data_IF_938425041790
#
_entry.id   IF_938425041790
#
_cell.length_a   1.000
_cell.length_b   1.000
_cell.length_c   1.000
_cell.angle_alpha   90.00
_cell.angle_beta   90.00
_cell.angle_gamma   90.00
#
_symmetry.space_group_name_H-M   'P 1'
#
loop_
_entity.id
_entity.type
_entity.pdbx_description
1 polymer ?
#
# COMPACT_ATOMS: atom_id res chain seq x y z
N UNK A 1 22.57 17.84 34.17
CA UNK A 1 22.85 17.55 32.29
C UNK A 1 23.02 15.72 32.58
N UNK A 2 23.10 15.15 33.69
CA UNK A 2 22.38 13.19 33.18
C UNK A 2 21.64 13.15 32.99
N UNK A 3 20.35 13.98 33.51
CA UNK A 3 19.44 13.84 33.38
C UNK A 3 18.67 13.48 31.92
N UNK A 4 19.50 14.37 31.07
CA UNK A 4 18.83 14.47 29.54
C UNK A 4 19.88 13.29 28.74
N UNK A 5 21.06 13.00 29.55
CA UNK A 5 21.50 12.12 28.65
C UNK A 5 21.00 10.53 28.54
N UNK A 6 20.78 9.91 29.96
CA UNK A 6 19.98 9.31 30.24
C UNK A 6 18.37 8.90 29.49
N UNK A 7 17.94 10.04 29.44
CA UNK A 7 16.00 10.07 28.45
C UNK A 7 16.92 9.83 27.00
N UNK A 8 17.58 10.40 26.47
CA UNK A 8 18.43 10.19 25.44
C UNK A 8 18.47 9.05 24.57
N UNK A 9 19.64 8.32 26.03
CA UNK A 9 19.89 6.75 25.28
C UNK A 9 18.92 6.00 24.76
N UNK A 10 17.96 6.11 26.31
CA UNK A 10 16.40 5.27 26.37
C UNK A 10 15.61 5.26 25.32
N UNK A 11 16.05 6.69 24.21
CA UNK A 11 15.15 7.38 23.56
C UNK A 11 15.73 6.39 22.27
N UNK A 12 16.89 6.51 21.90
CA UNK A 12 17.53 5.41 21.08
C UNK A 12 17.25 4.35 21.00
N UNK A 13 17.47 3.65 22.18
CA UNK A 13 17.38 2.44 22.18
C UNK A 13 15.85 1.37 21.82
N UNK A 14 14.80 2.57 22.26
CA UNK A 14 13.28 2.21 21.65
C UNK A 14 13.11 2.11 20.23
N UNK A 15 14.19 3.64 19.78
CA UNK A 15 14.09 3.47 18.93
C UNK A 15 14.54 2.68 17.37
N UNK A 16 15.98 2.08 17.82
CA UNK A 16 16.60 1.07 17.36
C UNK A 16 15.58 -0.05 17.62
N UNK A 17 15.11 -0.67 18.55
CA UNK A 17 14.36 -1.83 18.70
C UNK A 17 13.23 -1.55 17.54
N UNK A 18 12.29 -0.13 17.44
CA UNK A 18 11.23 -0.31 16.65
C UNK A 18 11.42 0.08 15.50
N UNK A 19 12.47 0.51 14.69
CA UNK A 19 12.86 0.38 13.16
C UNK A 19 13.61 -1.33 13.13
N UNK A 20 13.55 -1.82 14.00
CA UNK A 20 14.28 -3.12 13.75
C UNK A 20 12.69 -3.94 13.63
N UNK A 21 11.82 -3.86 14.93
CA UNK A 21 11.15 -4.84 14.42
C UNK A 21 10.47 -4.12 12.75
N UNK A 22 9.85 -3.00 12.66
CA UNK A 22 9.54 -2.51 11.25
C UNK A 22 10.23 -3.16 10.02
N UNK A 23 11.76 -3.20 10.35
CA UNK A 23 12.60 -3.79 9.47
C UNK A 23 11.96 -5.83 9.21
N UNK A 24 11.87 -6.04 10.59
CA UNK A 24 11.21 -7.65 10.35
C UNK A 24 10.04 -7.75 9.23
N UNK A 25 9.22 -7.06 9.54
CA UNK A 25 7.90 -6.72 8.52
C UNK A 25 7.93 -6.80 7.32
N UNK A 26 9.31 -5.54 6.83
CA UNK A 26 9.83 -5.60 5.70
C UNK A 26 10.17 -7.12 4.88
N UNK A 27 11.19 -7.84 5.89
CA UNK A 27 11.47 -9.29 5.04
C UNK A 27 10.19 -10.26 5.03
N UNK A 28 9.52 -9.57 5.35
CA UNK A 28 8.16 -10.78 4.78
C UNK A 28 7.56 -11.17 3.90
N UNK A 29 7.82 -11.53 2.92
CA UNK A 29 7.87 -12.16 1.63
C UNK A 29 6.39 -12.32 1.18
N UNK A 30 5.65 -11.50 1.36
CA UNK A 30 3.62 -11.57 1.17
C UNK A 30 3.31 -12.00 -0.44
N UNK A 31 4.33 -11.48 -1.21
CA UNK A 31 4.08 -11.94 -2.64
C UNK A 31 3.93 -13.19 -2.89
N UNK A 32 4.67 -14.17 -2.01
CA UNK A 32 4.88 -15.70 -2.40
C UNK A 32 3.21 -16.30 -1.91
N UNK A 33 2.63 -15.69 -1.34
CA UNK A 33 1.35 -16.21 -0.62
C UNK A 33 0.90 -16.23 -2.21
N UNK A 34 0.88 -15.61 -3.34
CA UNK A 34 -0.56 -15.33 -4.21
C UNK A 34 0.58 -16.20 -5.33
N UNK A 35 0.40 -16.80 -5.92
CA UNK A 35 1.53 -17.80 -7.19
C UNK A 35 1.37 -16.90 -8.81
N UNK A 36 1.87 -16.41 -9.20
CA UNK A 36 2.17 -15.50 -10.54
C UNK A 36 1.68 -13.86 -10.05
N UNK A 37 1.22 -13.59 -9.49
CA UNK A 37 0.65 -12.01 -9.09
C UNK A 37 2.25 -11.35 -8.23
N UNK A 38 2.51 -10.49 -8.97
CA UNK A 38 3.70 -10.16 -8.66
C UNK A 38 3.11 -8.46 -7.15
N UNK A 39 3.54 -8.05 -6.07
CA UNK A 39 3.08 -6.89 -5.53
C UNK A 39 2.15 -5.47 -5.85
N UNK A 40 2.88 -5.00 -7.20
CA UNK A 40 2.36 -4.29 -7.98
C UNK A 40 0.90 -4.80 -8.69
N UNK A 41 1.67 -5.62 -9.33
CA UNK A 41 0.25 -6.39 -10.15
C UNK A 41 -0.99 -6.49 -9.18
N UNK A 42 -1.43 -7.34 -8.26
CA UNK A 42 -1.92 -7.69 -6.99
C UNK A 42 -2.77 -6.41 -6.39
N UNK A 43 -1.75 -5.06 -6.29
CA UNK A 43 -2.10 -3.44 -5.80
C UNK A 43 -2.45 -2.59 -6.93
N UNK A 44 -1.94 -2.90 -8.20
CA UNK A 44 -3.19 -2.52 -9.38
C UNK A 44 -4.10 -3.10 -9.52
N UNK A 45 -4.47 -4.27 -9.81
CA UNK A 45 -5.58 -4.68 -9.66
C UNK A 45 -6.93 -4.54 -8.89
N UNK A 46 -6.64 -4.26 -7.47
CA UNK A 46 -7.47 -3.73 -6.41
C UNK A 46 -7.90 -2.39 -6.43
N UNK A 47 -6.45 -1.85 -6.80
CA UNK A 47 -6.51 -0.39 -7.50
C UNK A 47 -7.78 -0.36 -8.40
N UNK A 48 -8.12 -0.81 -9.27
CA UNK A 48 -8.74 -0.85 -10.46
C UNK A 48 -10.23 -1.19 -9.38
N UNK A 49 -10.34 -2.41 -9.37
CA UNK A 49 -11.73 -2.90 -9.10
C UNK A 49 -12.03 -2.32 -7.99
N UNK A 50 -11.69 -0.88 -6.96
CA UNK A 50 -11.63 -0.14 -6.05
C UNK A 50 -12.32 0.91 -6.56
N UNK A 51 -11.70 1.86 -7.98
CA UNK A 51 -12.29 2.64 -8.53
C UNK A 51 -13.69 2.62 -9.53
N UNK A 52 -13.55 1.22 -10.35
CA UNK A 52 -14.31 1.16 -11.43
C UNK A 52 -15.93 1.59 -9.92
N UNK A 53 -16.09 0.70 -8.73
CA UNK A 53 -17.14 1.35 -7.83
C UNK A 53 -18.13 2.05 -7.83
N UNK A 54 -16.69 3.40 -8.18
CA UNK A 54 -16.97 5.03 -7.62
C UNK A 54 -17.05 5.58 -9.04
N UNK A 55 -16.55 5.02 -10.20
CA UNK A 55 -16.32 5.90 -11.77
C UNK A 55 -16.52 4.72 -12.33
N UNK A 56 -17.29 4.72 -13.56
CA UNK A 56 -17.42 3.78 -14.39
C UNK A 56 -15.97 3.51 -15.26
N UNK A 57 -15.47 4.51 -15.56
CA UNK A 57 -14.03 4.39 -16.11
C UNK A 57 -12.84 4.89 -15.29
N UNK A 58 -11.94 4.34 -15.46
CA UNK A 58 -10.49 4.67 -14.53
C UNK A 58 -9.36 4.96 -15.66
N UNK A 59 -8.72 5.96 -15.67
CA UNK A 59 -7.45 6.37 -16.40
C UNK A 59 -6.77 5.87 -15.90
N UNK A 60 -5.32 5.24 -16.77
CA UNK A 60 -3.88 5.20 -16.55
C UNK A 60 -3.63 6.17 -15.52
N UNK A 61 -3.66 7.31 -16.12
CA UNK A 61 -2.98 8.38 -14.54
C UNK A 61 -3.82 8.67 -13.87
N UNK A 62 -4.62 8.04 -13.76
CA UNK A 62 -5.77 8.52 -12.30
C UNK A 62 -4.60 7.18 -11.17
N UNK A 63 -4.98 6.11 -12.19
CA UNK A 63 -4.51 5.09 -11.39
C UNK A 63 -2.48 4.74 -10.74
N UNK A 64 -2.05 5.66 -12.04
CA UNK A 64 -0.56 5.91 -11.31
C UNK A 64 -0.45 6.88 -10.09
N UNK A 65 -1.37 7.69 -10.10
CA UNK A 65 -1.55 8.76 -9.30
C UNK A 65 -1.99 7.61 -7.58
N UNK A 66 -2.94 6.73 -8.01
CA UNK A 66 -3.31 6.42 -6.55
C UNK A 66 -1.94 5.57 -5.99
N UNK A 67 -1.48 4.53 -7.39
CA UNK A 67 -0.10 3.85 -6.93
C UNK A 67 1.16 4.16 -6.34
N UNK A 68 1.26 5.81 -6.40
CA UNK A 68 2.38 6.60 -5.78
C UNK A 68 3.44 5.68 -6.29
N UNK A 69 2.98 5.31 -7.96
CA UNK A 69 4.55 4.19 -8.30
C UNK A 69 4.87 5.40 -9.17
N UNK A 70 6.39 4.98 -10.26
CA UNK A 70 6.55 5.56 -11.21
C UNK A 70 5.98 5.10 -12.55
N UNK A 71 5.79 6.00 -13.32
CA UNK A 71 4.91 5.36 -14.61
C UNK A 71 5.18 4.65 -15.61
N UNK A 72 7.19 4.49 -15.80
CA UNK A 72 7.15 2.59 -16.54
C UNK A 72 7.03 1.86 -15.81
N UNK A 73 7.24 1.82 -14.42
CA UNK A 73 6.69 1.09 -14.09
C UNK A 73 5.30 0.27 -13.74
N UNK A 74 4.41 1.19 -14.07
CA UNK A 74 3.00 0.97 -13.67
C UNK A 74 2.70 0.78 -15.32
N UNK A 75 3.23 1.59 -16.25
CA UNK A 75 2.87 0.78 -17.36
C UNK A 75 3.68 -0.87 -17.81
N UNK A 76 4.49 -1.44 -17.29
CA UNK A 76 5.17 -2.63 -17.96
C UNK A 76 3.99 -3.29 -16.87
N UNK A 77 3.67 -2.99 -15.63
CA UNK A 77 2.28 -3.67 -14.89
C UNK A 77 1.11 -3.95 -16.07
N UNK A 78 0.92 -3.02 -15.78
CA UNK A 78 -0.32 -2.85 -16.64
C UNK A 78 -0.17 -4.07 -18.36
N UNK A 79 1.05 -3.96 -19.02
CA UNK A 79 1.38 -4.50 -20.03
C UNK A 79 1.24 -6.56 -19.50
N UNK A 80 2.12 -6.54 -18.39
CA UNK A 80 1.83 -7.91 -17.99
C UNK A 80 0.55 -8.15 -17.44
N UNK A 81 -0.51 -7.27 -17.11
CA UNK A 81 -1.83 -7.74 -16.69
C UNK A 81 -2.49 -8.53 -18.16
N UNK A 82 -2.60 -7.04 -19.00
CA UNK A 82 -3.13 -7.36 -20.49
C UNK A 82 -2.54 -8.55 -20.51
N UNK A 83 -1.77 -8.65 -21.30
CA UNK A 83 -0.83 -10.42 -21.48
C UNK A 83 -0.86 -11.51 -21.18
N UNK A 84 -1.75 -11.10 -19.56
CA UNK A 84 -2.26 -12.45 -18.59
C UNK A 84 -3.33 -12.68 -18.73
N UNK A 85 -4.08 -11.59 -19.67
CA UNK A 85 -5.70 -11.44 -19.84
C UNK A 85 -6.69 -11.17 -18.33
N UNK A 86 -5.98 -10.18 -17.64
CA UNK A 86 -6.30 -9.64 -16.37
C UNK A 86 -7.15 -8.71 -16.67
N UNK A 87 -6.61 -7.78 -17.25
CA UNK A 87 -7.50 -6.22 -17.75
C UNK A 87 -7.25 -5.92 -19.09
N UNK A 88 -8.17 -4.85 -19.48
CA UNK A 88 -8.00 -4.35 -20.69
C UNK A 88 -7.87 -2.76 -20.81
N UNK A 89 -7.27 -2.64 -22.09
CA UNK A 89 -7.49 -1.09 -22.46
C UNK A 89 -8.14 -0.44 -23.12
N UNK A 90 -8.63 0.40 -22.73
CA UNK A 90 -9.43 0.99 -24.42
C UNK A 90 -9.21 2.31 -24.37
N UNK A 91 -8.60 2.90 -25.50
CA UNK A 91 -8.18 4.06 -25.61
C UNK A 91 -9.09 4.97 -26.38
N UNK A 92 -9.64 6.14 -25.65
CA UNK A 92 -10.67 6.73 -26.19
C UNK A 92 -10.37 7.38 -27.91
N UNK A 93 -11.63 7.04 -28.17
CA UNK A 93 -11.79 7.37 -29.24
C UNK A 93 -11.30 9.10 -29.58
N UNK A 94 -11.92 9.94 -28.60
CA UNK A 94 -11.98 11.51 -29.12
C UNK A 94 -11.11 11.82 -28.17
N UNK A 95 -10.38 11.54 -27.48
CA UNK A 95 -9.35 11.92 -26.71
C UNK A 95 -8.24 10.77 -26.58
N UNK A 96 -7.35 10.68 -27.43
CA UNK A 96 -6.63 9.51 -27.11
C UNK A 96 -5.46 9.91 -26.49
N UNK A 97 -5.46 10.69 -25.77
CA UNK A 97 -4.49 10.91 -24.68
C UNK A 97 -4.76 10.30 -23.36
N UNK A 98 -5.93 10.04 -23.42
CA UNK A 98 -6.91 9.46 -22.06
C UNK A 98 -6.77 7.59 -22.56
N UNK A 99 -6.15 6.90 -21.69
CA UNK A 99 -6.48 5.11 -21.87
C UNK A 99 -7.17 5.07 -20.67
N UNK A 100 -8.44 4.16 -20.92
CA UNK A 100 -8.96 3.62 -19.68
C UNK A 100 -8.34 2.22 -19.29
N UNK A 101 -9.14 1.76 -18.14
CA UNK A 101 -7.99 0.43 -17.94
C UNK A 101 -9.55 -0.13 -16.96
N UNK A 102 -9.78 -1.54 -17.54
CA UNK A 102 -11.02 -2.07 -16.08
C UNK A 102 -10.72 -3.17 -16.52
N UNK A 103 -10.62 -4.13 -15.05
CA UNK A 103 -10.78 -5.80 -15.27
C UNK A 103 -11.70 -6.81 -16.08
N UNK A 104 -10.57 -7.44 -16.57
CA UNK A 104 -11.62 -8.62 -17.46
C UNK A 104 -12.41 -8.95 -16.22
N UNK A 105 -13.24 -10.20 -17.24
CA UNK A 105 -14.09 -11.39 -15.76
C UNK A 105 -13.03 -12.56 -15.32
N UNK A 106 -11.79 -12.55 -15.77
CA UNK A 106 -10.88 -13.10 -15.60
C UNK A 106 -10.05 -12.52 -14.75
N UNK A 107 -9.91 -11.07 -14.91
CA UNK A 107 -9.16 -10.43 -13.87
C UNK A 107 -9.95 -10.08 -12.37
N UNK A 108 -10.84 -9.94 -12.58
CA UNK A 108 -12.16 -9.70 -11.28
C UNK A 108 -11.99 -11.23 -10.54
N UNK A 109 -11.88 -12.47 -11.21
CA UNK A 109 -11.71 -13.58 -10.49
C UNK A 109 -10.46 -13.78 -10.29
N UNK A 110 -9.14 -13.51 -10.49
CA UNK A 110 -8.04 -13.26 -10.10
C UNK A 110 -8.24 -12.59 -8.49
N UNK A 111 -8.81 -11.44 -9.17
CA UNK A 111 -8.63 -10.38 -7.57
C UNK A 111 -9.17 -10.79 -6.58
N UNK A 112 -10.43 -11.93 -6.50
CA UNK A 112 -11.13 -12.22 -5.53
C UNK A 112 -10.36 -13.29 -5.10
N UNK A 113 -9.69 -14.27 -5.85
CA UNK A 113 -9.08 -15.11 -4.93
C UNK A 113 -7.28 -14.54 -4.80
N UNK A 114 -7.08 -13.17 -4.92
CA UNK A 114 -5.97 -12.68 -3.98
C UNK A 114 -6.20 -12.43 -3.23
N UNK A 115 -7.69 -11.44 -2.81
CA UNK A 115 -8.54 -10.84 -1.58
C UNK A 115 -8.86 -11.66 -0.58
N UNK A 116 -9.11 -13.52 -0.83
CA UNK A 116 -9.31 -14.29 -0.30
C UNK A 116 -8.36 -14.74 0.47
N UNK A 117 -7.09 -14.78 -0.53
CA UNK A 117 -6.10 -15.78 -0.01
C UNK A 117 -5.19 -14.59 1.24
N UNK A 118 -5.06 -13.12 0.74
CA UNK A 118 -4.85 -12.17 2.33
C UNK A 118 -5.72 -11.86 3.03
N UNK A 119 -6.47 -12.04 3.06
CA UNK A 119 -7.72 -11.81 4.50
C UNK A 119 -7.58 -13.37 5.06
N UNK A 120 -7.45 -14.79 4.62
CA UNK A 120 -7.33 -15.42 5.48
C UNK A 120 -6.27 -15.81 6.05
N UNK A 121 -4.95 -15.32 5.50
CA UNK A 121 -3.43 -15.41 5.80
C UNK A 121 -3.71 -13.82 6.77
N UNK A 122 -4.12 -12.68 7.03
CA UNK A 122 -4.86 -12.08 7.75
C UNK A 122 -5.45 -12.37 9.16
N UNK A 123 -6.73 -12.77 9.00
CA UNK A 123 -7.16 -13.61 9.93
C UNK A 123 -6.41 -14.73 11.18
N UNK A 124 -5.72 -15.41 9.91
CA UNK A 124 -4.65 -16.27 10.51
C UNK A 124 -3.35 -15.85 11.26
N UNK A 125 -3.07 -14.31 10.94
CA UNK A 125 -1.79 -14.19 12.16
C UNK A 125 -2.77 -13.50 12.89
N UNK A 126 -4.16 -12.79 12.85
CA UNK A 126 -4.79 -11.82 14.06
C UNK A 126 -4.94 -12.48 15.13
N UNK A 127 -5.74 -13.54 14.66
CA UNK A 127 -6.08 -15.01 15.60
C UNK A 127 -4.82 -15.57 16.66
N UNK A 128 -3.66 -15.13 16.65
CA UNK A 128 -2.80 -15.70 17.23
C UNK A 128 -2.36 -14.52 18.34
N UNK A 129 -2.66 -13.36 18.16
CA UNK A 129 -2.95 -12.27 19.10
C UNK A 129 -3.81 -12.04 19.85
N UNK A 130 -3.46 -11.65 21.30
CA UNK A 130 -4.61 -11.66 22.05
C UNK A 130 -5.58 -10.07 21.74
N UNK A 131 -6.54 -10.46 21.80
CA UNK A 131 -7.19 -9.49 21.21
C UNK A 131 -7.20 -7.55 21.84
N UNK A 132 -6.90 -7.96 23.19
CA UNK A 132 -6.90 -6.57 24.04
C UNK A 132 -5.65 -5.75 23.41
N UNK A 133 -4.33 -6.63 23.26
CA UNK A 133 -2.87 -6.50 22.98
C UNK A 133 -3.18 -5.84 21.22
N UNK A 134 -3.83 -6.56 20.35
CA UNK A 134 -4.26 -5.95 19.27
C UNK A 134 -4.66 -4.43 19.38
N UNK A 135 -5.89 -4.49 19.57
CA UNK A 135 -6.57 -3.16 20.02
C UNK A 135 -5.93 -2.15 20.37
N UNK A 136 -4.74 -2.69 21.40
CA UNK A 136 -3.57 -1.01 22.18
C UNK A 136 -2.25 -1.16 21.29
N UNK A 137 -2.37 -2.25 19.88
CA UNK A 137 -1.26 -1.78 19.34
C UNK A 137 -1.78 -0.92 18.36
N UNK A 138 -3.71 -0.94 17.79
CA UNK A 138 -3.98 -0.33 16.95
C UNK A 138 -3.82 1.15 17.50
N UNK A 139 -4.39 1.58 18.97
CA UNK A 139 -4.70 3.09 19.16
C UNK A 139 -2.84 3.56 19.16
N UNK A 140 -2.08 2.63 19.49
CA UNK A 140 -0.44 3.14 19.27
C UNK A 140 0.05 3.49 18.17
N UNK A 141 -0.37 2.68 17.33
CA UNK A 141 -0.53 2.90 15.66
C UNK A 141 -0.75 4.36 14.81
N UNK A 142 -1.83 4.43 15.74
CA UNK A 142 -2.98 5.66 15.38
C UNK A 142 -2.12 7.18 15.81
N UNK A 143 -1.67 6.94 17.04
CA UNK A 143 -1.36 7.98 17.71
C UNK A 143 0.64 8.34 17.07
N UNK A 144 1.13 7.51 16.92
CA UNK A 144 2.48 7.57 16.15
C UNK A 144 1.93 8.12 14.80
N UNK A 145 0.80 7.59 14.15
CA UNK A 145 1.00 8.37 13.03
C UNK A 145 0.17 9.93 12.94
N UNK A 146 -0.61 10.63 13.72
CA UNK A 146 -0.90 11.57 13.84
C UNK A 146 0.31 12.68 15.03
N UNK A 147 0.88 11.89 15.77
CA UNK A 147 2.67 12.39 16.07
C UNK A 147 3.72 12.58 14.65
N UNK A 148 3.34 11.51 13.71
CA UNK A 148 4.36 11.57 12.89
C UNK A 148 3.68 12.88 11.44
N UNK A 149 2.35 12.94 11.90
CA UNK A 149 1.56 14.77 10.70
C UNK A 149 2.11 15.40 10.84
N UNK A 150 2.02 15.85 12.68
CA UNK A 150 2.00 17.13 12.97
C UNK A 150 3.31 17.53 12.95
N UNK A 151 4.14 16.37 13.14
CA UNK A 151 6.12 17.02 13.15
C UNK A 151 6.41 17.24 11.84
N UNK A 152 5.43 16.56 10.63
CA UNK A 152 6.09 16.84 9.41
C UNK A 152 5.68 18.32 8.88
N UNK A 153 4.20 18.58 9.48
CA UNK A 153 3.42 19.74 9.13
C UNK A 153 4.49 21.44 9.80
N UNK A 154 4.92 20.74 11.05
CA UNK A 154 6.12 21.86 11.65
C UNK A 154 6.99 22.02 10.89
N UNK A 155 8.04 20.74 10.41
CA UNK A 155 8.92 21.04 9.88
C UNK A 155 8.68 21.67 8.62
N UNK A 156 7.67 21.52 7.74
CA UNK A 156 7.45 22.64 6.46
C UNK A 156 7.38 23.72 6.77
N UNK A 157 6.71 23.76 8.08
CA UNK A 157 6.28 25.28 8.06
C UNK A 157 7.87 26.21 8.42
N UNK A 158 8.93 25.32 9.17
CA UNK A 158 9.73 25.69 9.30
C UNK A 158 11.38 26.37 8.54
N UNK A 159 10.94 25.28 7.47
CA UNK A 159 11.31 25.43 6.00
C UNK A 159 10.92 26.28 5.23
N UNK A 160 9.73 27.04 5.08
CA UNK A 160 8.84 28.36 4.58
C UNK A 160 9.43 29.61 5.21
N UNK A 161 9.61 29.48 6.32
CA UNK A 161 9.79 30.55 6.92
C UNK A 161 11.36 31.25 7.08
N UNK A 162 12.14 30.49 6.09
CA UNK A 162 13.57 30.80 6.17
C UNK A 162 13.83 31.07 4.47
#
# INVERSE_FOLDING_TARGET
>A
MLNNEVRQTGLDDLLSRFFFALYQFHKLHMGDLVPDITKLEGMTMAAIKHCSGEKEELTVSELTAKLKAKGPAVSRTLKTLEDKGYIERDVNKADRRNTYVKLTASGEQKQEECEQIMSSFAHAVISKIDRDDMEQLIDCLNELYEASREEIEDRKMRQKGE
#
